data_IF_160548438990
#
_entry.id   IF_160548438990
#
_cell.length_a   1.000
_cell.length_b   1.000
_cell.length_c   1.000
_cell.angle_alpha   90.00
_cell.angle_beta   90.00
_cell.angle_gamma   90.00
#
_symmetry.space_group_name_H-M   'P 1'
#
loop_
_entity.id
_entity.type
_entity.pdbx_description
1 polymer ?
#
# COMPACT_ATOMS: atom_id res chain seq x y z
N UNK A 1 2.12 -24.82 18.36
CA UNK A 1 1.75 -23.20 17.33
C UNK A 1 1.98 -21.95 18.05
N UNK A 2 2.98 -21.27 18.01
CA UNK A 2 3.21 -20.15 19.27
C UNK A 2 2.74 -18.92 18.35
N UNK A 3 2.21 -18.42 19.01
CA UNK A 3 1.44 -17.28 18.40
C UNK A 3 3.03 -15.66 18.65
N UNK A 4 3.07 -15.46 17.44
CA UNK A 4 4.15 -14.45 16.72
C UNK A 4 3.60 -13.05 16.89
N UNK A 5 2.52 -12.95 17.61
CA UNK A 5 1.96 -11.09 16.98
C UNK A 5 2.26 -10.37 18.78
N UNK A 6 2.83 -11.06 19.35
CA UNK A 6 2.69 -10.29 20.80
C UNK A 6 3.95 -9.34 20.81
N UNK A 7 5.04 -9.57 20.08
CA UNK A 7 6.29 -8.80 19.97
C UNK A 7 6.01 -7.39 19.59
N UNK A 8 4.28 -7.01 18.79
CA UNK A 8 4.31 -5.82 18.24
C UNK A 8 3.97 -4.30 18.65
N UNK A 9 3.95 -4.50 20.31
CA UNK A 9 3.26 -3.74 21.51
C UNK A 9 3.57 -3.88 22.47
N UNK A 10 5.31 -3.87 22.40
CA UNK A 10 6.39 -3.69 23.74
C UNK A 10 5.94 -2.12 24.26
N UNK A 11 5.63 -2.01 24.92
CA UNK A 11 5.97 -0.67 26.04
C UNK A 11 7.58 -0.34 26.42
N UNK A 12 7.77 1.06 25.94
CA UNK A 12 9.12 1.51 25.53
C UNK A 12 10.01 1.18 26.79
N UNK A 13 10.79 0.78 26.57
CA UNK A 13 11.70 0.72 27.98
C UNK A 13 11.86 2.08 28.67
N UNK A 14 11.85 1.83 30.09
CA UNK A 14 11.87 2.91 30.91
C UNK A 14 13.14 3.56 30.70
N UNK A 15 13.36 4.51 30.93
CA UNK A 15 14.51 5.77 29.92
C UNK A 15 15.60 5.57 30.77
N UNK A 16 16.02 4.57 31.41
CA UNK A 16 17.13 4.35 32.51
C UNK A 16 17.98 3.59 31.55
N UNK A 17 17.77 2.09 30.54
CA UNK A 17 17.98 1.68 29.47
C UNK A 17 18.10 2.79 27.93
N UNK A 18 17.67 3.88 27.88
CA UNK A 18 17.74 4.60 26.72
C UNK A 18 19.29 5.29 27.24
N UNK A 19 19.75 6.07 28.16
CA UNK A 19 20.76 6.10 28.82
C UNK A 19 22.35 5.33 28.10
N UNK A 20 22.41 3.99 28.04
CA UNK A 20 23.33 3.38 28.08
C UNK A 20 23.29 2.51 26.37
N UNK A 21 21.99 3.58 25.93
CA UNK A 21 21.62 3.35 24.05
C UNK A 21 22.29 4.71 23.90
N UNK A 22 22.47 6.06 24.72
CA UNK A 22 22.84 6.88 24.55
C UNK A 22 23.98 7.22 22.71
N UNK A 23 23.46 7.77 21.53
CA UNK A 23 24.46 7.72 20.70
C UNK A 23 25.86 8.37 21.01
N UNK A 24 26.43 7.78 21.26
CA UNK A 24 27.81 8.13 21.20
C UNK A 24 28.66 9.05 19.78
N UNK A 25 28.29 10.27 19.67
CA UNK A 25 28.64 10.78 18.38
C UNK A 25 30.46 10.92 19.02
N UNK A 26 31.57 10.05 17.69
CA UNK A 26 32.65 10.24 17.99
C UNK A 26 33.59 11.51 17.75
N UNK A 27 32.94 12.74 17.87
CA UNK A 27 33.30 13.87 17.37
C UNK A 27 32.26 14.84 18.33
N UNK A 28 32.92 15.85 19.15
CA UNK A 28 32.23 16.77 19.52
C UNK A 28 32.69 18.31 18.97
N UNK A 29 31.24 19.42 18.41
CA UNK A 29 31.88 20.12 17.65
C UNK A 29 33.08 21.21 18.22
N UNK A 30 34.04 20.71 18.99
CA UNK A 30 35.40 21.21 18.68
C UNK A 30 36.05 20.37 18.31
N UNK A 31 36.03 19.09 18.37
CA UNK A 31 36.87 17.98 17.80
C UNK A 31 36.58 17.37 16.49
N UNK A 32 35.66 17.94 16.11
CA UNK A 32 35.25 17.46 14.48
C UNK A 32 36.27 17.86 13.74
N UNK A 33 36.82 17.18 12.75
CA UNK A 33 37.84 17.41 11.86
C UNK A 33 37.06 17.97 10.52
N UNK A 34 36.18 17.88 10.61
CA UNK A 34 34.93 18.57 9.47
C UNK A 34 34.78 19.78 9.87
N UNK A 35 34.83 20.77 9.89
CA UNK A 35 33.95 21.95 10.90
C UNK A 35 32.97 22.39 10.10
N UNK A 36 31.90 22.60 10.56
CA UNK A 36 30.71 23.43 9.45
C UNK A 36 31.29 24.62 9.78
N UNK A 37 31.22 25.48 8.83
CA UNK A 37 31.28 26.98 8.69
C UNK A 37 30.20 27.59 9.35
N UNK A 38 29.30 27.33 9.59
CA UNK A 38 28.49 28.16 10.62
C UNK A 38 27.87 26.86 11.40
N UNK A 39 27.81 27.52 12.99
CA UNK A 39 27.00 26.68 13.92
C UNK A 39 25.40 26.74 13.58
N UNK A 40 24.81 25.35 13.92
CA UNK A 40 23.70 24.73 13.64
C UNK A 40 23.32 24.44 15.18
N UNK A 41 22.44 24.59 15.97
CA UNK A 41 21.44 26.02 16.37
C UNK A 41 21.99 27.21 15.69
N UNK A 42 21.22 28.18 15.12
CA UNK A 42 21.35 29.11 14.86
C UNK A 42 20.60 29.99 16.33
N UNK A 43 20.97 30.36 16.91
CA UNK A 43 20.10 31.22 17.99
C UNK A 43 19.13 31.69 18.04
N UNK A 44 17.70 31.24 17.80
CA UNK A 44 16.56 31.65 17.56
C UNK A 44 16.07 33.30 17.97
N UNK A 45 16.50 33.18 19.60
CA UNK A 45 16.22 34.52 20.31
C UNK A 45 16.89 35.82 19.54
N UNK A 46 18.25 35.47 19.08
CA UNK A 46 18.76 36.63 18.46
C UNK A 46 18.46 37.10 16.94
N UNK A 47 17.33 36.47 16.49
CA UNK A 47 16.69 36.56 14.89
C UNK A 47 15.78 37.22 14.58
N UNK A 48 15.95 38.05 13.71
CA UNK A 48 14.96 38.71 13.11
C UNK A 48 13.72 38.40 12.77
N UNK A 49 12.31 38.57 13.18
CA UNK A 49 11.12 37.73 12.81
C UNK A 49 10.85 37.53 11.17
N UNK A 50 11.38 38.14 10.60
CA UNK A 50 11.28 38.04 9.05
C UNK A 50 12.10 37.03 8.51
N UNK A 51 13.58 37.13 9.37
CA UNK A 51 14.25 35.79 9.05
C UNK A 51 13.85 34.11 9.61
N UNK A 52 12.96 34.64 10.65
CA UNK A 52 12.56 33.60 11.60
C UNK A 52 11.27 32.70 10.58
N UNK A 53 10.69 33.70 9.94
CA UNK A 53 9.48 33.04 8.82
C UNK A 53 9.94 32.87 7.72
N UNK A 54 10.95 33.15 7.20
CA UNK A 54 11.64 32.54 6.03
C UNK A 54 12.21 30.93 6.12
N UNK A 55 12.64 30.97 7.42
CA UNK A 55 13.19 29.54 7.59
C UNK A 55 12.37 28.44 8.19
N UNK A 56 11.20 28.74 8.81
CA UNK A 56 9.96 28.48 9.04
C UNK A 56 9.45 27.82 7.34
N UNK A 57 9.03 28.71 6.49
CA UNK A 57 8.90 28.17 5.66
C UNK A 57 9.58 27.41 4.74
N UNK A 58 11.01 27.52 4.70
CA UNK A 58 11.92 26.24 4.04
C UNK A 58 11.84 24.69 4.68
N UNK A 59 11.83 25.24 6.16
CA UNK A 59 11.41 24.14 7.23
C UNK A 59 9.90 23.21 6.54
N UNK A 60 9.04 23.65 6.50
CA UNK A 60 7.52 23.69 6.43
C UNK A 60 7.86 22.78 4.64
N UNK A 61 8.64 23.31 3.55
CA UNK A 61 8.77 22.78 2.47
C UNK A 61 9.32 21.78 2.44
N UNK A 62 10.37 21.72 2.80
CA UNK A 62 11.22 20.42 3.25
C UNK A 62 10.85 19.11 3.78
N UNK A 63 10.35 19.37 5.52
CA UNK A 63 9.47 18.62 5.75
C UNK A 63 8.27 17.66 4.65
N UNK A 64 7.94 18.23 4.37
CA UNK A 64 6.92 18.09 3.63
C UNK A 64 7.21 17.21 2.24
N UNK A 65 8.09 17.53 1.49
CA UNK A 65 9.29 16.63 0.49
C UNK A 65 9.98 15.14 1.78
N UNK A 66 10.68 15.82 2.27
CA UNK A 66 10.68 14.20 3.69
C UNK A 66 9.61 13.26 3.75
N UNK A 67 8.38 14.05 3.90
CA UNK A 67 7.16 13.10 4.55
C UNK A 67 6.36 12.83 3.12
N UNK A 68 6.63 13.16 2.49
CA UNK A 68 6.31 13.17 0.40
C UNK A 68 6.77 11.13 0.27
N UNK A 69 6.08 9.82 0.75
CA UNK A 69 5.62 8.54 0.24
C UNK A 69 5.32 8.41 -1.02
N UNK A 70 6.06 9.16 -2.51
CA UNK A 70 5.39 8.62 -3.48
C UNK A 70 5.40 7.15 -3.76
N UNK A 71 6.08 6.24 -3.46
CA UNK A 71 5.95 5.03 -3.80
C UNK A 71 4.79 3.65 -3.10
N UNK A 72 4.34 4.46 -2.03
CA UNK A 72 3.35 3.73 -0.99
C UNK A 72 2.00 4.14 -1.63
N UNK A 73 1.84 5.69 -2.27
CA UNK A 73 0.60 6.15 -2.45
C UNK A 73 0.87 5.74 -4.02
N UNK A 74 1.48 5.32 -4.88
CA UNK A 74 1.46 4.60 -5.91
C UNK A 74 0.64 3.12 -6.18
N UNK A 75 0.88 1.93 -4.68
CA UNK A 75 0.79 0.57 -4.65
C UNK A 75 -0.57 1.19 -4.12
N UNK A 76 -1.28 1.61 -2.92
CA UNK A 76 -2.24 2.50 -2.83
C UNK A 76 -3.45 2.42 -3.75
N UNK A 77 -3.22 3.38 -4.92
CA UNK A 77 -3.99 3.67 -5.66
C UNK A 77 -3.87 2.11 -6.26
N UNK A 78 -3.07 1.37 -6.81
CA UNK A 78 -2.80 0.33 -7.71
C UNK A 78 -3.70 -0.76 -7.22
N UNK A 79 -3.51 -0.55 -5.63
CA UNK A 79 -4.00 -2.02 -5.21
C UNK A 79 -6.07 -1.02 -5.38
N UNK A 80 -6.25 0.12 -4.83
CA UNK A 80 -7.44 0.97 -4.71
C UNK A 80 -7.97 0.57 -6.19
N UNK A 81 -7.19 0.74 -7.30
CA UNK A 81 -8.72 0.59 -9.06
C UNK A 81 -8.25 -1.30 -9.00
N UNK A 82 -7.28 -2.08 -8.67
CA UNK A 82 -7.70 -3.47 -8.89
C UNK A 82 -8.82 -4.18 -7.95
N UNK A 83 -8.61 -3.86 -6.68
CA UNK A 83 -10.02 -3.65 -5.71
C UNK A 83 -11.63 -3.07 -7.10
N UNK A 84 -11.51 -2.16 -7.02
CA UNK A 84 -12.56 -1.88 -7.83
C UNK A 84 -13.35 -3.03 -9.14
N UNK A 85 -11.83 -3.17 -9.95
CA UNK A 85 -11.70 -4.16 -11.21
C UNK A 85 -12.14 -5.72 -11.11
N UNK A 86 -11.61 -6.10 -9.29
CA UNK A 86 -12.20 -7.00 -9.18
C UNK A 86 -13.41 -7.20 -8.79
N UNK A 87 -14.43 -6.20 -7.71
CA UNK A 87 -14.95 -5.94 -7.47
C UNK A 87 -16.16 -6.15 -8.84
N UNK A 88 -16.07 -5.44 -9.79
CA UNK A 88 -16.71 -5.20 -10.87
C UNK A 88 -17.14 -6.19 -11.83
N UNK A 89 -15.33 -7.22 -11.83
CA UNK A 89 -15.58 -8.66 -12.89
C UNK A 89 -16.14 -9.45 -11.73
N UNK A 90 -16.23 -9.60 -10.57
CA UNK A 90 -16.62 -10.57 -9.90
C UNK A 90 -18.21 -10.12 -10.07
N UNK A 91 -19.03 -8.73 -9.79
CA UNK A 91 -20.81 -8.42 -9.96
C UNK A 91 -21.11 -9.36 -11.29
N UNK A 92 -19.92 -8.70 -12.30
CA UNK A 92 -20.53 -9.36 -13.62
C UNK A 92 -20.68 -10.32 -13.99
N UNK A 93 -19.76 -11.45 -13.81
CA UNK A 93 -19.56 -12.71 -13.93
C UNK A 93 -19.81 -13.89 -13.00
N UNK A 94 -19.76 -13.87 -12.06
CA UNK A 94 -20.01 -14.90 -10.44
C UNK A 94 -21.13 -14.22 -9.52
N UNK A 95 -21.42 -13.16 -9.04
CA UNK A 95 -22.34 -12.70 -8.18
C UNK A 95 -23.72 -13.11 -9.40
N UNK A 96 -24.65 -14.14 -8.70
CA UNK A 96 -25.79 -14.22 -9.29
C UNK A 96 -26.78 -13.94 -8.04
N UNK A 97 -27.52 -12.66 -7.92
CA UNK A 97 -28.41 -12.19 -6.52
C UNK A 97 -29.98 -12.66 -7.16
N UNK A 98 -29.54 -13.56 -7.87
CA UNK A 98 -31.24 -14.35 -7.88
C UNK A 98 -31.16 -15.47 -6.84
N UNK A 99 -32.61 -15.37 -6.16
CA UNK A 99 -32.33 -16.96 -5.37
C UNK A 99 -32.75 -17.74 -5.92
N UNK A 100 -32.53 -19.15 -5.18
CA UNK A 100 -31.82 -20.11 -5.93
C UNK A 100 -33.73 -21.01 -6.57
N UNK A 101 -34.64 -20.59 -5.90
CA UNK A 101 -35.92 -21.05 -5.87
C UNK A 101 -36.41 -20.44 -7.11
N UNK A 102 -35.79 -18.92 -7.58
CA UNK A 102 -36.39 -18.58 -8.68
C UNK A 102 -35.43 -18.82 -10.07
N UNK A 103 -34.34 -19.56 -9.63
CA UNK A 103 -33.49 -19.78 -10.78
C UNK A 103 -34.45 -21.01 -11.10
N UNK A 104 -34.57 -22.13 -10.45
CA UNK A 104 -35.19 -23.61 -10.11
C UNK A 104 -36.62 -23.60 -11.16
N UNK A 105 -37.05 -21.91 -10.58
CA UNK A 105 -38.78 -21.87 -11.73
C UNK A 105 -38.54 -21.41 -13.02
N UNK A 106 -37.36 -21.18 -13.32
CA UNK A 106 -37.27 -20.35 -14.58
C UNK A 106 -38.19 -19.39 -15.11
N UNK A 107 -38.70 -18.55 -13.62
CA UNK A 107 -39.65 -17.39 -13.88
C UNK A 107 -38.78 -16.04 -13.49
N UNK A 108 -37.95 -15.37 -14.42
CA UNK A 108 -37.45 -14.29 -14.05
C UNK A 108 -36.67 -13.67 -15.40
N UNK A 109 -36.63 -11.92 -15.52
CA UNK A 109 -36.26 -11.32 -16.55
C UNK A 109 -34.57 -11.85 -16.44
N UNK A 110 -34.21 -11.59 -17.89
CA UNK A 110 -32.66 -12.07 -17.92
C UNK A 110 -31.78 -10.83 -17.68
N UNK A 111 -30.99 -10.98 -16.16
CA UNK A 111 -30.09 -10.14 -16.04
C UNK A 111 -29.48 -9.20 -17.20
N UNK A 112 -28.90 -8.21 -17.28
CA UNK A 112 -28.24 -6.77 -17.93
C UNK A 112 -27.32 -8.01 -18.39
N UNK A 113 -26.30 -8.53 -17.50
CA UNK A 113 -24.97 -9.10 -17.71
C UNK A 113 -25.17 -10.73 -17.65
N UNK A 114 -25.99 -11.04 -18.40
CA UNK A 114 -26.23 -12.69 -18.43
C UNK A 114 -26.07 -13.33 -19.96
N UNK A 115 -25.74 -11.97 -20.91
CA UNK A 115 -25.39 -12.37 -21.77
C UNK A 115 -23.62 -12.39 -21.74
N UNK A 116 -23.04 -11.60 -20.96
CA UNK A 116 -21.82 -11.14 -21.21
C UNK A 116 -21.12 -12.54 -20.14
N UNK A 117 -21.69 -13.44 -19.79
CA UNK A 117 -21.63 -14.51 -18.67
C UNK A 117 -21.50 -15.57 -19.84
N UNK A 118 -22.84 -15.83 -20.25
CA UNK A 118 -22.77 -16.90 -21.72
C UNK A 118 -21.37 -16.81 -22.47
N UNK A 119 -21.25 -15.83 -23.26
CA UNK A 119 -19.99 -15.27 -23.97
C UNK A 119 -18.64 -15.97 -23.37
N UNK A 120 -18.96 -15.69 -22.17
CA UNK A 120 -17.79 -15.97 -21.41
C UNK A 120 -17.48 -17.44 -20.95
N UNK A 121 -18.29 -18.03 -20.72
CA UNK A 121 -18.33 -19.40 -20.57
C UNK A 121 -18.09 -20.48 -21.30
N UNK A 122 -18.97 -20.31 -22.23
CA UNK A 122 -18.52 -20.76 -24.36
C UNK A 122 -17.13 -20.83 -24.52
N UNK A 123 -16.46 -19.10 -24.53
CA UNK A 123 -14.89 -19.06 -24.39
C UNK A 123 -14.01 -19.67 -23.75
N UNK A 124 -14.23 -20.32 -22.26
CA UNK A 124 -13.67 -20.95 -21.50
C UNK A 124 -13.59 -22.47 -21.84
N UNK A 125 -14.83 -22.98 -22.37
CA UNK A 125 -14.74 -24.59 -22.90
C UNK A 125 -14.88 -24.51 -24.01
N UNK A 126 -14.37 -23.69 -24.47
CA UNK A 126 -13.93 -23.76 -26.38
C UNK A 126 -12.21 -24.15 -25.48
N UNK A 127 -11.09 -23.33 -24.88
CA UNK A 127 -10.01 -23.11 -24.15
C UNK A 127 -9.72 -24.68 -23.86
N UNK A 128 -10.60 -25.04 -23.08
CA UNK A 128 -10.61 -25.90 -22.00
C UNK A 128 -10.50 -27.20 -23.09
N UNK A 129 -11.32 -27.30 -23.63
CA UNK A 129 -11.82 -28.27 -24.85
C UNK A 129 -10.62 -28.29 -25.78
N UNK A 130 -9.73 -27.37 -26.66
CA UNK A 130 -8.39 -27.35 -27.18
C UNK A 130 -7.19 -28.12 -26.25
N UNK A 131 -7.59 -26.88 -24.78
CA UNK A 131 -5.96 -27.91 -24.43
C UNK A 131 -6.23 -29.54 -24.44
N UNK A 132 -7.57 -29.97 -23.99
CA UNK A 132 -7.34 -31.48 -23.90
C UNK A 132 -6.79 -32.43 -25.25
N UNK A 133 -7.61 -31.91 -26.30
CA UNK A 133 -7.11 -32.59 -27.26
C UNK A 133 -5.97 -32.30 -27.58
N UNK A 134 -4.43 -31.24 -27.33
CA UNK A 134 -3.62 -31.16 -27.42
C UNK A 134 -2.82 -32.31 -26.43
N UNK A 135 -3.09 -32.23 -25.36
CA UNK A 135 -2.92 -33.25 -24.40
C UNK A 135 -2.80 -34.76 -24.71
N UNK A 136 -4.03 -34.88 -25.17
CA UNK A 136 -4.47 -36.33 -25.73
C UNK A 136 -3.51 -36.60 -26.89
N UNK A 137 -2.77 -35.83 -27.22
CA UNK A 137 -2.00 -35.92 -28.45
C UNK A 137 -0.88 -36.01 -28.42
N UNK A 138 -0.42 -35.54 -27.28
CA UNK A 138 1.10 -35.78 -26.87
C UNK A 138 1.33 -37.12 -26.08
N UNK A 139 0.07 -37.51 -25.37
CA UNK A 139 0.31 -39.46 -24.78
C UNK A 139 -0.01 -40.42 -25.59
N UNK A 140 -0.28 -40.08 -27.36
CA UNK A 140 -0.37 -41.47 -28.33
C UNK A 140 0.52 -41.17 -29.87
#
# INVERSE_FOLDING_TARGET
MASSLGSLFRKAPPAVLAASNAIKFPYNIHTNPYRAQRTWPPDFTRLSEKHKFRLERRYRRRTKLKWARPQWVKYTKLAQWGTILFAAVYGTLFLDLRSDEDKAMGVGEETVFDGARRCYREQMQSLEGARNNYSKKQEG
#
